data_IF_994016477371
#
_entry.id   IF_994016477371
#
_cell.length_a   1.000
_cell.length_b   1.000
_cell.length_c   1.000
_cell.angle_alpha   90.00
_cell.angle_beta   90.00
_cell.angle_gamma   90.00
#
_symmetry.space_group_name_H-M   'P 1'
#
loop_
_entity.id
_entity.type
_entity.pdbx_description
1 polymer ?
#
# COMPACT_ATOMS: atom_id res chain seq x y z
N UNK A 1 -1.59 12.31 -25.91
CA UNK A 1 -1.53 10.53 -25.49
C UNK A 1 -0.14 10.19 -26.12
N UNK A 2 0.32 9.11 -25.19
CA UNK A 2 1.51 8.48 -26.07
C UNK A 2 0.90 7.15 -26.73
N UNK A 3 0.76 7.19 -27.95
CA UNK A 3 0.14 6.14 -28.81
C UNK A 3 1.67 5.39 -29.04
N UNK A 4 1.39 4.25 -28.39
CA UNK A 4 2.32 2.73 -28.72
C UNK A 4 2.68 2.09 -27.68
N UNK A 5 2.59 3.26 -26.19
CA UNK A 5 2.86 2.67 -25.14
C UNK A 5 2.23 1.68 -24.15
N UNK A 6 2.80 0.72 -23.68
CA UNK A 6 1.80 0.05 -22.48
C UNK A 6 1.40 0.80 -20.85
N UNK A 7 -0.26 0.55 -20.89
CA UNK A 7 -0.01 1.47 -19.82
C UNK A 7 0.72 1.21 -18.44
N UNK A 8 1.07 -0.02 -18.27
CA UNK A 8 1.96 -0.10 -17.44
C UNK A 8 3.31 0.84 -17.45
N UNK A 9 3.98 0.47 -18.83
CA UNK A 9 5.16 1.79 -18.90
C UNK A 9 4.82 3.09 -18.36
N UNK A 10 3.97 3.57 -18.84
CA UNK A 10 3.29 4.96 -18.16
C UNK A 10 3.25 4.86 -16.81
N UNK A 11 2.75 4.42 -15.89
CA UNK A 11 2.58 4.36 -14.65
C UNK A 11 4.06 3.72 -14.12
N UNK A 12 4.68 3.44 -14.48
CA UNK A 12 6.26 2.94 -14.05
C UNK A 12 6.76 4.40 -14.16
N UNK A 13 6.75 5.57 -15.17
CA UNK A 13 6.83 6.54 -15.50
C UNK A 13 7.00 7.41 -14.26
N UNK A 14 6.06 6.88 -13.27
CA UNK A 14 5.32 7.50 -12.19
C UNK A 14 6.41 7.25 -10.70
N UNK A 15 7.01 6.50 -10.95
CA UNK A 15 8.24 5.64 -10.04
C UNK A 15 9.52 6.84 -9.97
N UNK A 16 10.44 7.21 -9.47
CA UNK A 16 11.70 7.32 -9.59
C UNK A 16 12.66 6.42 -9.18
N UNK A 17 13.15 6.34 -10.00
CA UNK A 17 14.10 5.22 -10.14
C UNK A 17 15.29 4.83 -9.58
N UNK A 18 15.98 6.37 -9.42
CA UNK A 18 17.31 6.44 -8.52
C UNK A 18 16.47 6.31 -6.66
N UNK A 19 15.44 6.61 -6.68
CA UNK A 19 15.04 6.51 -5.37
C UNK A 19 14.74 5.13 -5.02
N UNK A 20 14.15 4.43 -5.17
CA UNK A 20 14.41 2.48 -5.79
C UNK A 20 16.20 2.11 -5.50
N UNK A 21 16.78 2.83 -6.14
CA UNK A 21 18.04 2.27 -6.34
C UNK A 21 18.53 2.77 -4.70
N UNK A 22 18.63 3.91 -4.22
CA UNK A 22 19.14 3.95 -3.11
C UNK A 22 18.58 3.64 -1.60
N UNK A 23 16.99 3.27 -2.12
CA UNK A 23 16.81 2.41 -1.18
C UNK A 23 17.34 1.06 -1.09
N UNK A 24 17.33 0.19 -2.46
CA UNK A 24 18.01 -0.81 -2.81
C UNK A 24 19.24 -1.23 -1.90
N UNK A 25 20.39 0.29 -2.06
CA UNK A 25 21.19 0.03 -1.49
C UNK A 25 21.53 0.58 0.29
N UNK A 26 20.35 1.24 0.64
CA UNK A 26 19.96 1.39 2.11
C UNK A 26 19.82 0.29 2.85
N UNK A 27 19.05 -1.05 2.03
CA UNK A 27 18.59 -2.36 2.70
C UNK A 27 19.75 -3.28 1.99
N UNK A 28 20.49 -3.31 1.54
CA UNK A 28 21.22 -4.36 0.60
C UNK A 28 20.48 -5.43 -0.02
N UNK A 29 19.20 -4.96 -0.53
CA UNK A 29 17.79 -5.87 -0.91
C UNK A 29 18.35 -6.74 -2.23
N UNK A 30 19.65 -6.35 -2.94
CA UNK A 30 20.02 -6.99 -3.93
C UNK A 30 21.60 -7.67 -3.66
N UNK A 31 22.44 -7.58 -2.94
CA UNK A 31 23.90 -7.92 -2.07
C UNK A 31 24.11 -9.52 -3.06
N UNK A 32 22.90 -10.03 -3.23
CA UNK A 32 23.17 -11.50 -3.80
C UNK A 32 22.63 -11.79 -4.65
N UNK A 33 21.79 -10.87 -5.48
CA UNK A 33 21.12 -10.71 -6.84
C UNK A 33 21.65 -10.72 -7.64
N UNK A 34 21.69 -11.52 -8.89
CA UNK A 34 22.43 -11.64 -10.29
C UNK A 34 21.47 -11.29 -11.41
N UNK A 35 20.13 -11.85 -11.66
CA UNK A 35 19.20 -11.54 -12.60
C UNK A 35 17.70 -11.08 -12.41
N UNK A 36 17.18 -10.80 -11.26
CA UNK A 36 16.11 -10.47 -10.85
C UNK A 36 16.06 -9.69 -9.67
N UNK A 37 15.94 -8.30 -10.01
CA UNK A 37 16.76 -7.15 -9.37
C UNK A 37 15.14 -6.55 -8.53
N UNK A 38 15.31 -5.88 -7.41
CA UNK A 38 14.12 -5.34 -7.31
C UNK A 38 13.30 -4.87 -8.10
N UNK A 39 14.01 -3.81 -9.43
CA UNK A 39 13.26 -3.05 -10.17
C UNK A 39 12.26 -4.22 -10.76
N UNK A 40 12.84 -5.65 -11.14
CA UNK A 40 12.09 -6.43 -11.69
C UNK A 40 10.54 -7.08 -10.94
N UNK A 41 11.02 -7.03 -9.99
CA UNK A 41 10.13 -7.34 -8.67
C UNK A 41 8.86 -6.54 -8.88
N UNK A 42 9.21 -5.38 -8.47
CA UNK A 42 8.23 -4.03 -8.79
C UNK A 42 7.35 -4.36 -9.83
N UNK A 43 7.99 -4.36 -11.20
CA UNK A 43 7.35 -4.44 -12.19
C UNK A 43 6.31 -5.34 -12.68
N UNK A 44 6.81 -6.93 -11.95
CA UNK A 44 5.89 -7.97 -11.56
C UNK A 44 4.92 -7.63 -10.85
N UNK A 45 5.02 -7.04 -10.11
CA UNK A 45 3.85 -7.13 -8.54
C UNK A 45 3.00 -5.77 -9.11
N UNK A 46 3.17 -4.92 -9.26
CA UNK A 46 2.64 -3.58 -10.84
C UNK A 46 1.71 -4.19 -11.93
N UNK A 47 2.41 -4.96 -12.50
CA UNK A 47 0.94 -5.84 -13.75
C UNK A 47 0.32 -6.31 -12.74
N UNK A 48 1.11 -7.53 -11.69
CA UNK A 48 -0.14 -8.38 -11.27
C UNK A 48 -1.68 -6.93 -10.63
N UNK A 49 -1.26 -6.21 -10.30
CA UNK A 49 -2.52 -5.39 -9.61
C UNK A 49 -3.00 -4.40 -10.81
N UNK A 50 -2.44 -3.83 -11.52
CA UNK A 50 -2.84 -3.84 -13.10
C UNK A 50 -4.32 -4.41 -13.90
N UNK A 51 -3.48 -6.04 -13.91
CA UNK A 51 -4.21 -6.79 -14.34
C UNK A 51 -5.36 -7.96 -13.26
N UNK A 52 -5.32 -8.04 -12.22
CA UNK A 52 -6.14 -8.51 -11.17
C UNK A 52 -5.26 -10.08 -11.07
N UNK A 53 -4.32 -9.76 -11.51
CA UNK A 53 -3.89 -11.35 -10.95
C UNK A 53 -3.48 -11.77 -9.60
N UNK A 54 -3.75 -12.62 -9.05
CA UNK A 54 -4.10 -13.39 -7.84
C UNK A 54 -2.90 -13.99 -7.42
N UNK A 55 -2.34 -15.09 -8.43
CA UNK A 55 -1.58 -15.60 -7.88
C UNK A 55 0.11 -16.20 -8.59
N UNK A 56 1.12 -16.37 -8.11
CA UNK A 56 2.74 -15.64 -8.37
C UNK A 56 2.49 -16.63 -9.99
N UNK A 57 2.15 -18.01 -9.95
CA UNK A 57 1.71 -18.41 -11.68
C UNK A 57 1.28 -17.96 -12.37
N UNK A 58 0.14 -17.52 -12.36
CA UNK A 58 -0.59 -16.68 -13.24
C UNK A 58 0.47 -15.37 -13.60
N UNK A 59 0.75 -14.37 -12.42
CA UNK A 59 1.58 -13.66 -12.88
C UNK A 59 3.04 -13.77 -13.41
N UNK A 60 3.55 -14.57 -13.91
CA UNK A 60 4.81 -15.41 -14.37
C UNK A 60 4.40 -16.28 -16.08
N UNK A 61 3.24 -16.60 -15.92
CA UNK A 61 2.63 -17.12 -17.14
C UNK A 61 2.19 -16.20 -17.69
N UNK A 62 1.72 -15.25 -17.53
CA UNK A 62 0.66 -13.96 -18.06
C UNK A 62 1.81 -12.88 -18.36
N UNK A 63 3.29 -12.63 -17.76
CA UNK A 63 4.02 -11.67 -18.84
C UNK A 63 4.85 -12.82 -19.39
N UNK A 64 5.06 -13.61 -19.10
CA UNK A 64 6.42 -14.23 -20.38
C UNK A 64 5.12 -14.77 -21.70
N UNK A 65 4.00 -14.77 -21.78
CA UNK A 65 3.04 -14.85 -22.75
C UNK A 65 3.27 -13.28 -23.95
N UNK A 66 4.36 -12.62 -23.11
CA UNK A 66 4.41 -10.89 -24.02
C UNK A 66 5.99 -10.97 -23.63
N UNK A 67 6.91 -11.88 -24.16
CA UNK A 67 8.33 -11.62 -24.17
C UNK A 67 8.88 -10.71 -24.67
N UNK A 68 8.25 -9.85 -26.13
CA UNK A 68 8.43 -8.38 -26.39
C UNK A 68 8.50 -7.29 -25.71
N UNK A 69 7.35 -7.05 -24.92
CA UNK A 69 7.00 -6.35 -23.82
C UNK A 69 7.99 -6.52 -22.76
N UNK A 70 8.51 -7.73 -22.25
CA UNK A 70 9.12 -7.78 -21.04
C UNK A 70 10.66 -6.99 -21.78
N UNK A 71 11.03 -7.47 -22.96
CA UNK A 71 12.62 -6.73 -23.32
C UNK A 71 12.47 -5.30 -23.07
N UNK A 72 11.39 -5.09 -23.50
CA UNK A 72 11.16 -3.46 -23.67
C UNK A 72 11.05 -2.82 -22.20
N UNK A 73 10.61 -3.33 -20.87
CA UNK A 73 10.49 -3.51 -19.47
C UNK A 73 11.77 -3.68 -18.79
N UNK A 74 12.70 -4.09 -19.30
CA UNK A 74 14.49 -4.56 -19.07
C UNK A 74 14.60 -6.06 -18.32
N UNK A 75 13.42 -6.95 -18.86
CA UNK A 75 13.77 -8.38 -18.44
C UNK A 75 14.45 -8.91 -19.59
N UNK A 76 15.06 -9.64 -18.91
CA UNK A 76 16.62 -10.51 -20.21
C UNK A 76 16.24 -11.82 -19.86
N UNK A 77 15.30 -12.50 -19.06
CA UNK A 77 15.34 -13.32 -19.33
C UNK A 77 13.49 -13.82 -18.35
N UNK A 78 13.16 -15.29 -18.94
CA UNK A 78 11.72 -15.50 -18.17
C UNK A 78 11.32 -15.38 -16.89
N UNK A 79 10.45 -14.62 -16.31
CA UNK A 79 10.20 -14.67 -14.93
C UNK A 79 9.68 -15.97 -14.23
N UNK A 80 10.03 -16.50 -13.39
CA UNK A 80 10.21 -17.96 -12.75
C UNK A 80 8.99 -17.48 -11.63
N UNK A 81 8.02 -18.48 -11.68
CA UNK A 81 7.56 -18.02 -10.41
C UNK A 81 8.08 -18.70 -8.83
N UNK A 82 9.26 -19.45 -8.95
CA UNK A 82 10.10 -19.39 -7.62
C UNK A 82 10.81 -18.08 -7.24
N UNK A 83 11.22 -17.59 -8.35
CA UNK A 83 12.31 -16.52 -8.23
C UNK A 83 11.54 -15.35 -8.26
N UNK A 84 10.31 -15.66 -8.44
CA UNK A 84 9.28 -14.27 -7.57
C UNK A 84 8.74 -14.28 -6.70
N UNK A 85 8.71 -15.71 -5.97
CA UNK A 85 8.10 -15.98 -4.54
C UNK A 85 9.46 -15.77 -3.77
N UNK A 86 10.85 -16.35 -3.97
CA UNK A 86 12.20 -15.89 -3.08
C UNK A 86 12.29 -14.62 -3.03
N UNK A 87 11.86 -13.69 -4.28
CA UNK A 87 12.35 -11.98 -3.86
C UNK A 87 11.19 -11.80 -2.64
N UNK A 88 9.98 -12.00 -2.87
CA UNK A 88 8.90 -11.91 -2.08
C UNK A 88 9.45 -11.94 -0.71
N UNK A 89 9.84 -13.26 -0.13
CA UNK A 89 10.27 -13.59 1.04
C UNK A 89 11.33 -13.44 1.59
N UNK A 90 12.32 -12.80 0.73
CA UNK A 90 13.45 -12.82 0.91
C UNK A 90 14.30 -11.15 1.45
N UNK A 91 12.99 -10.42 0.53
CA UNK A 91 13.55 -8.98 0.58
C UNK A 91 13.20 -7.90 1.57
N UNK A 92 14.01 -7.40 2.16
CA UNK A 92 13.42 -6.74 3.01
C UNK A 92 12.16 -5.86 2.83
N UNK A 93 10.99 -5.79 3.65
CA UNK A 93 9.35 -5.56 3.10
C UNK A 93 10.00 -3.53 3.86
N UNK A 94 10.70 -3.53 4.34
CA UNK A 94 10.78 -1.75 4.54
C UNK A 94 11.47 -1.19 3.66
N UNK A 95 11.86 -1.52 2.37
CA UNK A 95 12.55 -1.12 1.44
C UNK A 95 11.05 -0.23 -0.08
N UNK A 96 9.73 -1.26 0.24
CA UNK A 96 8.50 -0.99 -0.26
C UNK A 96 7.75 -0.04 0.80
N UNK A 97 7.84 -0.03 1.89
CA UNK A 97 7.68 1.03 2.63
C UNK A 97 8.08 2.10 2.43
N UNK A 98 9.50 1.98 2.33
CA UNK A 98 9.68 3.38 1.91
C UNK A 98 9.79 4.44 0.63
N UNK A 99 9.38 3.60 0.14
CA UNK A 99 9.18 3.40 -1.53
C UNK A 99 7.80 4.17 -1.28
N UNK A 100 6.63 3.60 -1.27
CA UNK A 100 5.21 3.64 -1.06
C UNK A 100 5.14 5.04 -0.15
N UNK A 101 5.94 5.19 1.23
CA UNK A 101 5.43 6.67 1.78
C UNK A 101 6.21 7.59 0.35
N UNK A 102 7.48 7.43 -0.04
CA UNK A 102 7.47 8.41 -0.77
C UNK A 102 6.47 8.62 -2.38
N UNK A 103 6.31 7.80 -2.58
CA UNK A 103 5.45 7.61 -3.67
C UNK A 103 3.88 8.54 -3.53
N UNK A 104 3.55 8.46 -2.44
CA UNK A 104 2.36 8.94 -1.47
C UNK A 104 2.45 10.25 -1.03
N UNK A 105 3.22 10.95 -0.38
CA UNK A 105 4.26 12.40 -0.61
C UNK A 105 3.96 12.93 -2.20
N UNK A 106 4.83 12.45 -3.10
CA UNK A 106 4.27 13.01 -4.34
C UNK A 106 2.57 12.86 -5.01
N UNK A 107 2.19 11.83 -4.66
CA UNK A 107 0.58 12.25 -4.94
C UNK A 107 0.15 13.11 -4.65
N UNK A 108 0.40 13.14 -3.03
CA UNK A 108 -0.78 14.83 -2.16
C UNK A 108 -0.39 16.00 -2.92
N UNK A 109 1.11 16.13 -3.17
CA UNK A 109 1.40 17.58 -3.91
C UNK A 109 0.94 17.53 -5.34
N UNK A 110 0.57 16.54 -6.01
CA UNK A 110 0.06 16.62 -7.23
C UNK A 110 -1.97 16.94 -7.38
N UNK A 111 -2.27 16.67 -6.16
CA UNK A 111 -3.67 16.63 -6.05
C UNK A 111 -4.32 17.60 -5.01
N UNK A 112 -3.02 18.35 -4.17
CA UNK A 112 -3.26 19.06 -3.40
C UNK A 112 -4.39 20.38 -4.02
N UNK A 113 -4.52 20.45 -5.35
CA UNK A 113 -5.76 21.33 -5.66
C UNK A 113 -7.13 21.01 -6.42
N UNK A 114 -6.92 19.64 -5.63
CA UNK A 114 -8.25 18.85 -6.33
C UNK A 114 -9.48 19.50 -5.10
N UNK A 115 -10.50 19.44 -5.71
CA UNK A 115 -11.62 19.63 -5.22
C UNK A 115 -12.18 17.93 -5.23
N UNK A 116 -12.88 18.20 -3.52
CA UNK A 116 -13.66 17.20 -3.20
C UNK A 116 -14.79 17.11 -3.84
N UNK A 117 -15.59 18.11 -4.37
CA UNK A 117 -16.95 18.56 -4.87
C UNK A 117 -18.00 18.79 -3.57
N UNK A 118 -17.57 19.04 -2.42
CA UNK A 118 -18.07 19.20 -1.39
C UNK A 118 -18.02 20.76 -0.74
N UNK A 119 -18.40 21.63 -0.26
CA UNK A 119 -18.40 22.98 0.25
C UNK A 119 -17.49 22.67 1.39
N UNK A 120 -16.68 21.89 0.87
CA UNK A 120 -15.74 21.95 2.81
C UNK A 120 -14.21 22.51 1.60
N UNK A 121 -13.47 23.57 2.58
CA UNK A 121 -12.03 23.89 2.11
C UNK A 121 -11.24 23.18 3.05
N UNK A 122 -11.48 22.14 3.87
CA UNK A 122 -10.50 21.53 4.87
C UNK A 122 -10.29 20.42 3.99
N UNK A 123 -8.86 19.87 4.79
CA UNK A 123 -8.97 18.17 4.10
C UNK A 123 -9.66 17.37 4.77
N UNK A 124 -10.20 16.25 4.19
CA UNK A 124 -10.95 14.82 4.67
C UNK A 124 -10.08 13.71 4.74
N UNK A 125 -10.11 13.37 6.04
CA UNK A 125 -9.79 11.96 5.86
C UNK A 125 -10.18 10.74 6.43
N UNK A 126 -10.17 9.82 5.26
CA UNK A 126 -10.69 8.32 6.06
C UNK A 126 -10.09 7.27 6.68
N UNK A 127 -10.32 7.35 7.71
CA UNK A 127 -9.68 5.64 7.92
C UNK A 127 -10.66 4.53 8.16
N UNK A 128 -9.56 3.62 7.72
CA UNK A 128 -10.11 1.95 7.55
C UNK A 128 -9.53 1.15 7.90
N UNK A 129 -9.38 -0.24 7.92
CA UNK A 129 -8.98 -1.01 8.19
C UNK A 129 -9.55 -2.58 7.73
N UNK A 130 -8.64 -3.25 6.97
CA UNK A 130 -8.79 -4.17 6.08
C UNK A 130 -7.99 -5.61 6.65
N UNK A 131 -8.74 -6.32 6.85
CA UNK A 131 -8.05 -8.10 7.23
C UNK A 131 -7.55 -8.57 6.31
N UNK A 132 -6.31 -8.78 5.90
CA UNK A 132 -5.98 -9.81 5.13
C UNK A 132 -5.11 -11.13 6.02
N UNK A 133 -6.39 -12.71 5.87
CA UNK A 133 -6.09 -13.81 5.91
C UNK A 133 -4.99 -14.32 5.87
N UNK A 134 -3.88 -14.95 6.66
CA UNK A 134 -2.95 -15.14 5.85
C UNK A 134 -2.81 -16.90 6.58
N UNK A 135 -1.81 -17.64 6.09
CA UNK A 135 -1.74 -19.21 6.25
C UNK A 135 -0.67 -19.23 7.73
N UNK A 136 -1.46 -19.93 8.97
CA UNK A 136 -0.74 -19.73 10.11
C UNK A 136 0.55 -20.59 10.16
N UNK A 137 0.58 -21.55 9.29
CA UNK A 137 1.85 -22.17 9.23
C UNK A 137 3.06 -21.62 8.65
N UNK A 138 2.89 -20.64 8.28
CA UNK A 138 3.64 -19.49 7.33
C UNK A 138 4.17 -18.50 8.43
N UNK A 139 2.54 -17.71 9.14
CA UNK A 139 2.62 -16.72 9.51
C UNK A 139 2.19 -16.94 11.22
N UNK A 140 3.12 -17.83 12.08
CA UNK A 140 2.84 -18.01 13.35
C UNK A 140 2.68 -16.91 14.37
N UNK A 141 3.39 -15.72 14.18
CA UNK A 141 3.54 -14.60 14.38
C UNK A 141 2.78 -13.92 14.32
N UNK A 142 1.40 -13.82 13.57
CA UNK A 142 0.13 -13.36 12.80
C UNK A 142 -1.03 -13.81 13.64
N UNK A 143 -0.76 -14.46 15.11
CA UNK A 143 -2.13 -15.57 15.44
C UNK A 143 -2.97 -14.25 15.51
N UNK A 144 -4.38 -14.95 14.73
CA UNK A 144 -5.54 -14.68 14.67
C UNK A 144 -6.91 -15.19 15.29
N UNK A 145 -7.09 -16.43 14.66
CA UNK A 145 -7.89 -17.41 15.78
C UNK A 145 -6.76 -19.17 16.03
N UNK A 146 -7.75 -19.29 16.71
CA UNK A 146 -6.79 -21.04 16.72
C UNK A 146 -6.33 -21.60 15.57
N UNK A 147 -7.01 -21.44 14.29
CA UNK A 147 -6.67 -22.34 13.14
C UNK A 147 -6.57 -21.14 11.62
N UNK A 148 -6.49 -19.99 12.36
CA UNK A 148 -5.90 -19.00 11.05
C UNK A 148 -4.95 -17.72 11.56
N UNK A 149 -3.83 -17.35 10.77
CA UNK A 149 -3.15 -16.22 11.14
C UNK A 149 -3.61 -14.97 10.29
N UNK A 150 -3.32 -13.67 10.31
CA UNK A 150 -4.02 -12.52 9.93
C UNK A 150 -3.14 -11.37 10.41
N UNK A 151 -3.19 -10.39 9.38
CA UNK A 151 -3.09 -8.79 9.30
C UNK A 151 -3.91 -7.97 9.53
N UNK A 152 -4.16 -6.68 10.06
CA UNK A 152 -4.60 -5.75 9.59
C UNK A 152 -4.29 -4.88 9.01
N UNK A 153 -4.83 -4.37 7.80
CA UNK A 153 -3.79 -3.17 7.26
C UNK A 153 -4.63 -1.47 7.41
N UNK A 154 -4.49 -1.03 8.29
CA UNK A 154 -5.11 0.39 8.64
C UNK A 154 -4.45 1.27 7.58
N UNK A 155 -5.79 1.78 6.77
CA UNK A 155 -5.35 2.80 5.80
C UNK A 155 -6.13 4.17 6.37
N UNK A 156 -5.03 5.67 6.09
CA UNK A 156 -5.72 6.65 6.28
C UNK A 156 -5.74 7.35 4.64
N UNK A 157 -6.69 7.89 4.17
CA UNK A 157 -7.09 8.28 2.71
C UNK A 157 -7.41 9.79 2.84
N UNK A 158 -6.41 10.44 2.42
CA UNK A 158 -7.05 11.83 1.98
C UNK A 158 -8.28 11.73 0.71
N UNK A 159 -9.09 12.42 0.94
CA UNK A 159 -10.16 11.86 0.04
C UNK A 159 -9.91 13.12 -1.27
N UNK A 160 -9.19 14.38 -1.06
CA UNK A 160 -9.40 15.12 -2.76
C UNK A 160 -8.97 14.36 -3.55
N UNK A 161 -7.96 12.73 -3.39
CA UNK A 161 -7.69 12.22 -4.58
C UNK A 161 -7.30 10.84 -4.09
N UNK A 162 -8.31 10.32 -3.52
CA UNK A 162 -8.44 8.91 -2.67
C UNK A 162 -6.42 8.36 -2.63
N UNK A 163 -5.95 9.27 -1.93
CA UNK A 163 -4.99 9.12 -1.72
C UNK A 163 -4.01 8.46 -0.11
N UNK A 164 -3.66 7.32 -0.20
CA UNK A 164 -3.17 7.25 1.27
C UNK A 164 -2.28 7.95 1.92
N UNK A 165 -2.44 8.52 2.98
CA UNK A 165 -1.19 8.68 3.97
C UNK A 165 -0.69 8.51 4.68
N UNK A 166 -1.56 7.21 5.53
CA UNK A 166 -0.60 6.59 6.15
C UNK A 166 -1.28 5.12 6.13
N UNK A 167 -0.27 3.77 5.65
CA UNK A 167 -0.14 2.92 6.04
C UNK A 167 0.07 2.27 6.57
N UNK A 168 -0.30 0.99 7.92
CA UNK A 168 0.02 0.65 9.40
C UNK A 168 -0.52 -0.43 9.47
N UNK A 169 0.03 -1.19 9.26
CA UNK A 169 0.14 -2.89 9.59
C UNK A 169 0.26 -3.78 11.18
N UNK A 170 -0.92 -4.24 11.39
CA UNK A 170 -0.72 -4.72 12.75
C UNK A 170 -0.94 -6.34 12.52
N UNK A 171 -0.94 -7.10 14.10
CA UNK A 171 -1.54 -8.33 13.87
C UNK A 171 -3.12 -8.00 13.83
N UNK A 172 -4.19 -8.82 13.30
CA UNK A 172 -5.55 -8.73 13.41
C UNK A 172 -6.32 -8.88 14.84
N UNK A 173 -5.58 -9.04 15.61
CA UNK A 173 -6.27 -9.34 16.84
C UNK A 173 -6.08 -7.63 17.80
N UNK A 174 -5.32 -6.89 16.57
CA UNK A 174 -5.51 -5.16 17.53
C UNK A 174 -5.99 -4.81 16.98
N UNK A 175 -6.92 -3.89 18.49
CA UNK A 175 -8.08 -3.21 17.88
C UNK A 175 -7.73 -1.83 17.09
N UNK A 176 -8.59 -1.20 16.62
CA UNK A 176 -8.69 -0.42 15.56
C UNK A 176 -8.07 0.75 15.94
N UNK A 177 -8.64 1.29 17.28
CA UNK A 177 -8.18 2.37 17.99
C UNK A 177 -6.68 2.77 18.03
N UNK A 178 -6.02 1.69 18.39
CA UNK A 178 -4.57 1.46 18.42
C UNK A 178 -3.91 2.47 17.21
N UNK A 179 -4.61 2.58 16.03
CA UNK A 179 -3.96 3.22 14.77
C UNK A 179 -3.46 4.74 15.22
N UNK A 180 -5.23 5.01 15.94
CA UNK A 180 -4.72 6.52 16.60
C UNK A 180 -3.46 7.26 17.38
N UNK A 181 -3.06 6.05 18.03
CA UNK A 181 -1.78 6.57 18.97
C UNK A 181 -0.75 6.87 17.84
N UNK A 182 -0.47 6.52 16.53
CA UNK A 182 0.08 6.37 15.40
C UNK A 182 0.55 7.40 14.74
N UNK A 183 -0.90 8.61 14.85
CA UNK A 183 -1.18 9.18 14.19
C UNK A 183 -1.14 10.96 14.24
N UNK A 184 -1.06 11.72 13.53
CA UNK A 184 -0.27 12.91 13.92
C UNK A 184 -1.67 13.56 13.19
N UNK A 185 -2.58 14.52 13.77
CA UNK A 185 -3.90 15.02 13.73
C UNK A 185 -3.33 16.62 13.03
N UNK A 186 -4.12 17.24 11.94
CA UNK A 186 -4.07 18.09 11.10
C UNK A 186 -5.06 18.78 11.92
N UNK A 187 -4.88 20.15 12.66
CA UNK A 187 -6.04 21.01 12.79
C UNK A 187 -6.17 21.61 12.00
N UNK A 188 -7.97 21.39 11.86
CA UNK A 188 -9.14 22.05 10.97
C UNK A 188 -9.51 21.08 10.00
N UNK A 189 -8.66 19.99 9.94
CA UNK A 189 -8.90 18.88 9.30
C UNK A 189 -10.25 17.72 9.79
N UNK A 190 -10.79 16.78 8.90
CA UNK A 190 -11.74 16.32 9.40
C UNK A 190 -11.83 14.79 9.20
N UNK A 191 -11.88 14.24 10.28
CA UNK A 191 -11.28 12.56 10.30
C UNK A 191 -12.70 11.90 10.36
N UNK A 192 -13.09 10.75 9.38
CA UNK A 192 -14.12 9.95 8.91
C UNK A 192 -13.42 8.63 9.43
N UNK A 193 -14.31 7.99 10.19
CA UNK A 193 -13.97 6.77 10.76
C UNK A 193 -15.06 6.05 11.25
N UNK A 194 -15.37 4.48 11.57
CA UNK A 194 -15.89 3.64 11.18
C UNK A 194 -16.02 3.46 13.46
N UNK A 195 -17.62 2.49 14.00
CA UNK A 195 -16.76 2.37 15.43
C UNK A 195 -15.63 1.56 15.91
N UNK A 196 -15.55 1.00 15.10
CA UNK A 196 -13.82 -0.07 15.64
C UNK A 196 -12.62 1.02 15.96
N UNK A 197 -13.03 2.13 15.72
CA UNK A 197 -12.15 3.18 15.88
C UNK A 197 -12.52 4.24 17.59
N UNK A 198 -13.83 3.39 17.86
CA UNK A 198 -14.07 3.84 19.23
C UNK A 198 -13.21 4.14 20.47
N UNK A 199 -12.82 4.92 20.66
CA UNK A 199 -11.78 5.09 22.07
C UNK A 199 -12.03 6.59 22.91
N UNK A 200 -12.90 6.69 23.98
CA UNK A 200 -13.14 8.20 24.26
C UNK A 200 -11.51 9.05 24.45
N UNK A 201 -10.42 8.56 25.08
CA UNK A 201 -9.35 8.86 25.29
C UNK A 201 -8.48 9.52 24.08
N UNK A 202 -8.76 8.60 23.02
CA UNK A 202 -8.05 8.65 21.58
C UNK A 202 -8.74 10.24 21.46
N UNK A 203 -10.70 9.83 20.66
CA UNK A 203 -11.17 10.95 20.14
C UNK A 203 -10.97 12.18 21.34
N UNK A 204 -10.73 12.27 22.23
CA UNK A 204 -10.26 13.46 22.56
C UNK A 204 -8.63 14.06 22.27
N UNK A 205 -8.04 13.24 21.87
CA UNK A 205 -6.67 14.16 21.09
C UNK A 205 -7.20 14.67 20.09
N UNK A 206 -7.49 13.84 19.03
CA UNK A 206 -8.26 14.65 17.92
C UNK A 206 -9.28 16.12 17.96
N UNK A 207 -9.74 16.12 19.23
CA UNK A 207 -10.67 17.42 18.79
C UNK A 207 -9.76 18.12 20.12
N UNK A 208 -8.98 17.62 20.69
CA UNK A 208 -7.83 18.59 21.32
C UNK A 208 -6.15 19.00 20.45
N UNK A 209 -6.56 18.62 19.12
CA UNK A 209 -5.90 18.99 18.17
C UNK A 209 -6.23 20.15 17.04
N UNK A 210 -7.49 20.18 17.74
CA UNK A 210 -8.50 21.09 16.43
C UNK A 210 -9.26 20.22 15.32
N UNK A 211 -9.37 19.73 15.46
CA UNK A 211 -9.62 18.58 13.96
C UNK A 211 -11.12 18.13 14.70
N UNK A 212 -11.87 18.18 13.43
CA UNK A 212 -12.85 17.68 13.47
C UNK A 212 -13.12 16.09 13.30
N UNK A 213 -14.25 15.72 14.32
CA UNK A 213 -14.33 13.75 13.92
C UNK A 213 -15.75 13.62 13.45
N UNK A 214 -16.12 12.44 12.22
CA UNK A 214 -17.12 12.04 11.91
C UNK A 214 -17.03 10.34 12.02
N UNK A 215 -18.28 9.88 12.82
CA UNK A 215 -17.86 8.63 12.77
C UNK A 215 -19.10 7.93 12.08
N UNK A 216 -19.41 7.16 11.44
CA UNK A 216 -20.42 6.26 11.17
C UNK A 216 -21.25 5.25 12.15
N UNK A 217 -22.52 5.30 12.12
CA UNK A 217 -22.78 4.01 12.35
C UNK A 217 -23.06 2.88 11.47
N UNK A 218 -22.41 2.22 11.39
CA UNK A 218 -22.75 1.03 10.24
C UNK A 218 -24.18 0.52 10.24
N UNK A 219 -24.82 1.00 8.72
CA UNK A 219 -26.08 0.72 8.81
C UNK A 219 -26.81 -0.28 7.82
N UNK A 220 -25.80 -1.43 8.33
CA UNK A 220 -25.67 -2.74 7.94
C UNK A 220 -26.36 -4.03 8.66
N UNK A 221 -26.69 -3.18 9.75
CA UNK A 221 -27.46 -4.19 11.02
C UNK A 221 -29.17 -3.83 11.00
N UNK A 222 -29.79 -3.92 9.94
CA UNK A 222 -30.83 -3.94 10.01
C UNK A 222 -31.58 -4.85 8.62
#
# INVERSE_FOLDING_TARGET
MNTGRYILSQVLDLVHWQTLSRLVQRYDAESKVRHFGCRQQLICMAFAQLTWREGLRDIATCLNARSEALYHLGFRERVAKSTLADANEQRDWRLWEDLAKGLMRKARVLYAGEDLGLELENTVYALDSTTIDLSLSLFPWADFRSTKAGIKMHTQLDLRGPIPTCIHITGARKADFHLLDNLLFEAGAFYVMDRGYMDFARLARIVQSGSCLLYTSDAADE
#
